data_IF_660529622412
#
_entry.id   IF_660529622412
#
_cell.length_a   1.000
_cell.length_b   1.000
_cell.length_c   1.000
_cell.angle_alpha   90.00
_cell.angle_beta   90.00
_cell.angle_gamma   90.00
#
_symmetry.space_group_name_H-M   'P 1'
#
loop_
_entity.id
_entity.type
_entity.pdbx_description
1 polymer ?
#
# COMPACT_ATOMS: atom_id res chain seq x y z
N UNK A 1 2.81 -2.22 0.10
CA UNK A 1 3.79 -2.17 1.10
C UNK A 1 5.04 -2.20 0.06
N UNK A 2 5.13 -2.70 -1.07
CA UNK A 2 6.27 -3.09 -1.55
C UNK A 2 6.13 -1.76 -2.86
N UNK A 3 5.69 -1.40 -3.41
CA UNK A 3 5.51 -0.02 -4.15
C UNK A 3 6.02 1.32 -2.89
N UNK A 4 5.85 1.22 -1.15
CA UNK A 4 5.73 2.28 -0.53
C UNK A 4 7.14 2.11 -0.37
N UNK A 5 7.96 0.61 -0.30
CA UNK A 5 9.55 1.23 0.16
C UNK A 5 10.47 0.77 -1.05
N UNK A 6 9.59 0.95 -2.30
CA UNK A 6 10.28 0.10 -4.08
C UNK A 6 11.11 -0.86 -3.94
N UNK A 7 10.23 -2.12 -3.37
CA UNK A 7 10.90 -3.45 -2.60
C UNK A 7 10.90 -3.71 -4.39
N UNK A 8 11.54 -4.07 -4.87
CA UNK A 8 11.63 -3.83 -6.60
C UNK A 8 11.66 -6.00 -6.72
N UNK A 9 12.85 -6.17 -6.10
CA UNK A 9 12.84 -8.00 -6.12
C UNK A 9 11.81 -8.58 -5.23
N UNK A 10 10.79 -8.63 -5.73
CA UNK A 10 9.09 -9.03 -4.95
C UNK A 10 9.23 -10.44 -5.58
N UNK A 11 9.83 -11.26 -5.61
CA UNK A 11 9.88 -12.38 -6.33
C UNK A 11 9.63 -13.77 -5.17
N UNK A 12 9.06 -14.76 -5.92
CA UNK A 12 8.68 -16.12 -5.08
C UNK A 12 9.56 -16.67 -3.90
N UNK A 13 10.72 -16.59 -4.46
CA UNK A 13 11.99 -17.21 -3.89
C UNK A 13 12.44 -16.35 -2.40
N UNK A 14 11.84 -14.77 -2.37
CA UNK A 14 11.88 -13.79 -1.35
C UNK A 14 11.04 -13.73 -0.10
N UNK A 15 9.66 -15.04 -0.72
CA UNK A 15 8.83 -14.68 0.20
C UNK A 15 8.49 -16.55 1.24
N UNK A 16 8.50 -16.38 2.32
CA UNK A 16 8.25 -17.43 3.12
C UNK A 16 6.72 -17.69 3.68
N UNK A 17 5.97 -18.96 3.39
CA UNK A 17 4.78 -18.99 3.71
C UNK A 17 5.01 -20.29 4.90
N UNK A 18 4.06 -19.94 6.29
CA UNK A 18 3.96 -21.00 7.11
C UNK A 18 2.76 -21.73 8.13
N UNK A 19 2.84 -22.78 7.96
CA UNK A 19 1.17 -22.94 8.40
C UNK A 19 1.64 -23.59 10.07
N UNK A 20 0.53 -22.01 10.75
CA UNK A 20 0.47 -21.72 12.16
C UNK A 20 -0.59 -22.65 12.97
N UNK A 21 -0.49 -23.18 13.95
CA UNK A 21 -1.52 -23.27 15.30
C UNK A 21 -1.24 -22.62 16.23
N UNK A 22 -2.15 -21.76 16.59
CA UNK A 22 -2.27 -21.72 17.66
C UNK A 22 -3.45 -20.86 18.19
N UNK A 23 -4.23 -21.46 19.31
CA UNK A 23 -5.54 -21.49 20.06
C UNK A 23 -6.27 -22.08 19.87
N UNK A 24 -6.31 -23.13 18.99
CA UNK A 24 -7.05 -24.21 18.01
C UNK A 24 -7.61 -23.39 16.72
N UNK A 25 -6.42 -22.46 16.06
CA UNK A 25 -6.84 -21.87 14.68
C UNK A 25 -5.44 -22.31 14.44
N UNK A 26 -6.08 -22.69 12.82
CA UNK A 26 -5.08 -22.63 12.00
C UNK A 26 -4.81 -21.93 10.51
N UNK A 27 -3.53 -21.51 10.44
CA UNK A 27 -3.84 -20.01 9.65
C UNK A 27 -2.21 -20.13 8.72
N UNK A 28 -2.38 -20.09 7.68
CA UNK A 28 -1.01 -19.64 7.13
C UNK A 28 -0.47 -18.07 7.06
N UNK A 29 0.70 -18.15 7.46
CA UNK A 29 1.42 -16.89 8.11
C UNK A 29 2.50 -16.75 6.57
N UNK A 30 2.46 -15.40 6.11
CA UNK A 30 2.98 -15.04 5.04
C UNK A 30 4.59 -14.05 5.54
N UNK A 31 5.41 -14.14 5.23
CA UNK A 31 6.73 -13.06 5.49
C UNK A 31 7.29 -13.08 4.17
N UNK A 32 8.20 -12.07 4.10
CA UNK A 32 9.28 -11.59 3.49
C UNK A 32 10.60 -11.71 4.28
N UNK A 33 11.42 -12.59 3.47
CA UNK A 33 12.69 -12.75 3.74
C UNK A 33 13.89 -11.91 3.14
N UNK A 34 13.60 -11.55 2.11
CA UNK A 34 15.04 -10.69 1.72
C UNK A 34 14.04 -9.43 0.84
N UNK A 35 14.59 -8.28 1.50
CA UNK A 35 14.25 -6.62 1.88
C UNK A 35 15.17 -6.21 1.33
N UNK A 36 16.52 -6.56 0.87
CA UNK A 36 17.67 -5.86 0.73
C UNK A 36 17.50 -5.20 -0.60
N UNK A 37 16.66 -4.71 -1.52
CA UNK A 37 16.45 -4.22 -2.83
C UNK A 37 15.37 -3.12 -2.26
N UNK A 38 15.23 -2.41 -1.41
CA UNK A 38 14.46 -1.02 -0.81
C UNK A 38 15.01 -0.23 -0.89
N UNK A 39 14.49 0.78 -1.34
CA UNK A 39 15.07 2.66 -1.12
C UNK A 39 15.70 2.70 -2.46
N UNK A 40 15.55 2.18 -3.63
CA UNK A 40 16.76 2.25 -4.83
C UNK A 40 17.48 1.31 -4.89
N UNK A 41 17.76 0.70 -3.75
CA UNK A 41 19.13 -0.26 -4.10
C UNK A 41 19.01 -1.27 -4.87
N UNK A 42 19.63 -1.99 -5.74
CA UNK A 42 19.17 -2.81 -6.35
C UNK A 42 20.94 -3.52 -6.03
N UNK A 43 21.19 -4.77 -6.06
CA UNK A 43 22.53 -5.80 -5.86
C UNK A 43 23.75 -4.61 -5.52
N UNK A 44 25.11 -4.48 -6.23
CA UNK A 44 26.18 -3.66 -5.41
C UNK A 44 25.69 -2.62 -6.46
N UNK A 45 25.21 -1.93 -7.45
CA UNK A 45 24.79 -0.87 -8.01
C UNK A 45 24.09 -0.10 -8.14
N UNK A 46 24.53 1.14 -7.28
CA UNK A 46 24.01 2.48 -7.34
C UNK A 46 22.89 2.88 -8.68
N UNK A 47 22.91 1.80 -9.77
CA UNK A 47 22.50 2.71 -11.04
C UNK A 47 21.22 1.81 -12.05
N UNK A 48 20.43 1.02 -11.24
CA UNK A 48 18.92 0.27 -11.67
C UNK A 48 18.05 0.82 -10.60
N UNK A 49 17.31 1.43 -11.07
CA UNK A 49 15.59 1.90 -10.23
C UNK A 49 15.11 0.91 -11.16
N UNK A 50 14.68 -0.03 -11.29
CA UNK A 50 13.95 -1.14 -12.16
C UNK A 50 12.26 -0.95 -11.55
N UNK A 51 12.29 0.19 -10.79
CA UNK A 51 10.29 0.55 -9.80
C UNK A 51 9.72 0.57 -10.83
N UNK A 52 9.11 1.02 -12.35
CA UNK A 52 8.05 0.41 -12.60
C UNK A 52 8.13 -0.53 -14.29
N UNK A 53 8.62 -1.20 -13.97
CA UNK A 53 9.27 -2.39 -15.05
C UNK A 53 9.44 -3.98 -14.48
N UNK A 54 8.57 -5.01 -15.03
CA UNK A 54 9.02 -6.03 -14.70
C UNK A 54 10.20 -6.93 -15.70
N UNK A 55 11.14 -7.49 -15.33
CA UNK A 55 12.33 -8.29 -16.33
C UNK A 55 11.81 -8.37 -17.60
N UNK A 56 10.38 -9.32 -17.55
CA UNK A 56 9.82 -9.72 -18.47
C UNK A 56 8.35 -8.82 -19.13
N UNK A 57 8.68 -8.01 -19.35
CA UNK A 57 7.71 -6.96 -20.54
C UNK A 57 7.79 -7.47 -21.52
N UNK A 58 6.95 -7.94 -22.30
CA UNK A 58 6.79 -8.12 -24.00
C UNK A 58 7.02 -6.82 -24.69
N UNK A 59 5.72 -6.01 -24.25
CA UNK A 59 5.68 -4.51 -24.57
C UNK A 59 6.39 -3.83 -24.47
N UNK A 60 7.18 -3.60 -23.59
CA UNK A 60 8.39 -2.51 -23.10
C UNK A 60 9.30 -3.11 -23.85
N UNK A 61 9.98 -4.51 -24.07
CA UNK A 61 10.97 -4.91 -24.90
C UNK A 61 10.54 -4.90 -26.21
N UNK A 62 9.44 -4.90 -27.25
CA UNK A 62 9.36 -4.90 -28.51
C UNK A 62 8.76 -3.42 -28.81
N UNK A 63 9.00 -2.23 -27.92
CA UNK A 63 8.80 -1.01 -28.25
C UNK A 63 10.20 -0.44 -28.05
N UNK A 64 11.41 -0.73 -27.24
CA UNK A 64 12.66 -0.57 -27.27
C UNK A 64 12.89 -0.80 -28.57
N UNK A 65 13.04 -2.64 -28.66
CA UNK A 65 13.48 -3.12 -30.24
C UNK A 65 13.11 -2.06 -31.29
N UNK A 66 12.02 -1.85 -31.50
CA UNK A 66 11.68 -1.19 -32.66
C UNK A 66 11.89 0.16 -32.56
N UNK A 67 12.68 0.79 -30.99
CA UNK A 67 12.55 2.38 -31.32
C UNK A 67 14.18 2.06 -31.64
N UNK A 68 15.22 1.26 -31.51
CA UNK A 68 16.43 1.27 -32.06
C UNK A 68 16.91 1.64 -30.35
N UNK A 69 16.53 1.73 -29.52
CA UNK A 69 16.95 2.30 -27.73
C UNK A 69 16.49 3.21 -27.65
N UNK A 70 15.63 4.07 -28.68
CA UNK A 70 15.24 5.47 -28.38
C UNK A 70 14.38 5.66 -27.38
N UNK A 71 13.13 4.11 -27.54
CA UNK A 71 12.03 4.40 -26.15
C UNK A 71 12.84 4.30 -24.84
N UNK A 72 12.79 5.52 -24.01
CA UNK A 72 13.05 5.71 -22.81
C UNK A 72 11.79 4.72 -21.86
N UNK A 73 12.44 3.88 -20.49
CA UNK A 73 11.28 3.53 -19.41
C UNK A 73 10.99 4.75 -18.42
N UNK A 74 9.82 5.04 -17.84
CA UNK A 74 9.45 5.80 -17.58
C UNK A 74 10.87 6.28 -15.87
N UNK A 75 11.33 5.52 -15.58
CA UNK A 75 12.50 5.36 -13.99
C UNK A 75 13.58 5.81 -14.95
N UNK A 76 13.93 5.85 -16.37
CA UNK A 76 14.80 6.36 -16.91
C UNK A 76 14.96 7.74 -16.90
N UNK A 77 13.65 8.26 -17.11
CA UNK A 77 13.54 9.76 -16.92
C UNK A 77 13.27 10.61 -15.50
N UNK A 78 13.10 9.61 -14.45
CA UNK A 78 13.46 10.61 -13.10
C UNK A 78 14.80 11.30 -12.87
N UNK A 79 14.70 12.39 -12.47
CA UNK A 79 15.66 13.11 -11.85
C UNK A 79 15.95 13.08 -10.45
N UNK A 80 16.92 11.97 -9.88
CA UNK A 80 17.55 11.85 -8.36
C UNK A 80 17.99 12.55 -7.94
N UNK A 81 17.88 12.77 -6.71
CA UNK A 81 18.90 13.66 -5.84
C UNK A 81 19.93 12.47 -5.38
N UNK A 82 20.88 12.75 -5.92
CA UNK A 82 22.52 11.71 -5.45
C UNK A 82 22.71 11.96 -4.04
N UNK A 83 22.76 10.90 -3.83
CA UNK A 83 23.74 10.77 -2.53
C UNK A 83 24.44 9.54 -2.26
N UNK A 84 25.61 9.46 -2.46
CA UNK A 84 26.97 8.49 -1.80
C UNK A 84 26.08 7.30 -0.84
N UNK A 85 25.70 7.47 -0.20
CA UNK A 85 25.38 7.04 1.22
C UNK A 85 24.02 6.03 0.85
N UNK A 86 23.22 6.12 0.04
CA UNK A 86 21.87 5.86 -0.46
C UNK A 86 21.72 5.15 -2.16
N UNK A 87 20.42 4.70 -2.13
CA UNK A 87 19.87 4.23 -3.51
C UNK A 87 19.52 5.35 -3.70
N UNK A 88 19.04 5.23 -5.48
CA UNK A 88 18.09 5.91 -5.91
C UNK A 88 16.65 5.80 -5.90
N UNK A 89 16.23 6.67 -4.55
CA UNK A 89 14.61 6.91 -4.26
C UNK A 89 14.44 8.23 -4.16
N UNK A 90 13.03 8.57 -4.79
CA UNK A 90 12.39 9.79 -4.68
C UNK A 90 10.60 9.51 -4.73
N UNK A 91 10.15 10.51 -4.31
CA UNK A 91 8.67 10.77 -4.01
C UNK A 91 7.68 11.29 -5.05
N UNK A 92 8.42 12.35 -5.52
CA UNK A 92 7.79 13.32 -6.38
C UNK A 92 6.56 12.83 -8.19
N UNK A 93 7.34 11.33 -8.59
CA UNK A 93 6.75 10.57 -9.50
C UNK A 93 6.23 9.41 -9.02
N UNK A 94 6.12 9.43 -7.62
CA UNK A 94 5.48 8.02 -7.28
C UNK A 94 4.21 8.03 -7.72
N UNK A 95 3.48 6.95 -8.34
CA UNK A 95 2.03 6.11 -8.54
C UNK A 95 2.27 4.81 -7.95
N UNK A 96 1.84 4.62 -7.22
CA UNK A 96 1.60 3.14 -6.41
C UNK A 96 0.61 2.42 -7.97
N UNK A 97 -0.12 2.78 -8.40
CA UNK A 97 -1.04 2.02 -9.21
C UNK A 97 0.16 1.91 -10.68
N UNK A 98 1.55 2.53 -10.57
CA UNK A 98 2.24 2.36 -11.99
C UNK A 98 3.31 1.70 -11.34
N UNK A 99 3.91 1.32 -10.33
CA UNK A 99 4.83 0.52 -10.09
C UNK A 99 4.70 -0.79 -10.04
N UNK A 100 5.76 -1.53 -10.38
CA UNK A 100 6.01 -2.68 -10.46
C UNK A 100 7.10 -2.99 -10.09
N UNK A 101 7.67 -4.48 -9.39
CA UNK A 101 8.36 -5.26 -9.15
C UNK A 101 9.01 -5.92 -10.61
N UNK A 102 10.37 -6.03 -10.34
CA UNK A 102 11.26 -6.58 -11.29
C UNK A 102 10.56 -7.70 -12.00
N UNK A 103 10.13 -8.83 -10.60
CA UNK A 103 9.38 -10.52 -10.78
C UNK A 103 8.42 -10.51 -9.61
N UNK A 104 7.05 -10.35 -10.61
CA UNK A 104 6.04 -10.22 -9.50
C UNK A 104 5.76 -11.61 -8.62
N UNK A 105 5.03 -11.72 -7.87
CA UNK A 105 4.73 -12.77 -6.74
C UNK A 105 3.06 -12.49 -7.56
N UNK A 106 2.58 -14.14 -7.05
CA UNK A 106 1.17 -14.11 -7.64
C UNK A 106 0.25 -13.24 -6.49
N UNK A 107 0.35 -13.05 -5.07
CA UNK A 107 -0.20 -12.47 -4.66
C UNK A 107 0.13 -11.22 -5.23
N UNK A 108 0.93 -10.04 -5.39
CA UNK A 108 0.90 -9.28 -6.75
C UNK A 108 0.12 -9.44 -7.51
N UNK A 109 0.25 -10.08 -8.20
CA UNK A 109 -0.56 -10.14 -9.55
C UNK A 109 -2.06 -9.92 -9.01
N UNK A 110 -2.37 -10.82 -8.45
CA UNK A 110 -4.04 -10.78 -7.83
C UNK A 110 -4.31 -9.81 -7.14
N UNK A 111 -3.64 -8.94 -6.94
CA UNK A 111 -3.80 -7.83 -5.81
C UNK A 111 -5.13 -7.25 -6.05
N UNK A 112 -6.43 -6.93 -5.35
CA UNK A 112 -7.28 -6.21 -5.32
C UNK A 112 -7.50 -5.36 -4.40
N UNK A 113 -8.69 -4.48 -4.62
CA UNK A 113 -8.51 -3.10 -4.41
C UNK A 113 -8.94 -3.15 -2.43
N UNK A 114 -9.84 -4.19 -2.23
CA UNK A 114 -9.13 -4.38 -0.37
C UNK A 114 -8.45 -4.79 -0.14
N UNK A 115 -7.78 -5.50 -0.74
CA UNK A 115 -6.56 -5.41 -0.55
C UNK A 115 -5.41 -4.48 -0.06
N UNK A 116 -5.72 -3.63 -1.52
CA UNK A 116 -4.61 -2.74 -1.22
C UNK A 116 -5.07 -1.14 -0.15
N UNK A 117 -6.67 -1.22 0.26
CA UNK A 117 -7.04 -0.51 0.91
C UNK A 117 -6.80 -0.94 2.35
N UNK A 118 -6.71 -2.08 2.60
CA UNK A 118 -6.39 -3.12 4.17
C UNK A 118 -4.87 -1.98 4.18
N UNK A 119 -3.84 -1.89 2.84
CA UNK A 119 -2.72 -2.29 3.40
C UNK A 119 -2.49 -0.72 3.24
N UNK A 120 -2.99 0.02 2.30
CA UNK A 120 -3.20 1.60 3.07
C UNK A 120 -3.14 2.22 4.27
N UNK A 121 -4.24 1.29 5.15
CA UNK A 121 -4.40 1.78 6.28
C UNK A 121 -3.48 1.41 7.28
N UNK A 122 -2.46 0.13 6.78
CA UNK A 122 -1.67 -0.04 7.65
C UNK A 122 -0.05 0.54 7.43
N UNK A 123 -0.26 1.26 6.06
CA UNK A 123 1.06 2.16 5.67
C UNK A 123 0.43 3.25 6.16
N UNK A 124 -0.57 4.10 6.73
CA UNK A 124 -0.92 5.51 7.30
C UNK A 124 -1.04 5.39 8.43
N UNK A 125 -0.99 4.36 9.38
CA UNK A 125 -0.30 3.75 10.90
C UNK A 125 1.02 4.58 11.21
N UNK A 126 1.92 4.31 10.16
CA UNK A 126 3.31 5.01 10.38
C UNK A 126 3.04 6.78 10.69
N UNK A 127 3.40 7.56 11.84
CA UNK A 127 3.36 8.64 11.48
C UNK A 127 4.72 9.24 11.36
N UNK A 128 5.14 10.59 10.84
CA UNK A 128 6.40 11.08 10.49
C UNK A 128 7.20 10.84 11.59
N UNK A 129 7.12 11.13 12.96
CA UNK A 129 8.33 10.78 14.06
C UNK A 129 8.47 9.58 13.89
N UNK A 130 7.30 7.98 14.10
CA UNK A 130 7.90 7.02 13.46
C UNK A 130 8.40 6.72 12.60
N UNK A 131 8.35 7.64 11.05
CA UNK A 131 9.23 7.21 9.91
C UNK A 131 10.79 7.32 9.90
N UNK A 132 10.42 8.68 10.57
CA UNK A 132 11.86 9.47 10.90
C UNK A 132 12.89 8.63 11.94
N UNK A 133 12.13 7.99 12.91
CA UNK A 133 13.13 7.43 14.20
C UNK A 133 13.25 6.01 13.89
N UNK A 134 12.63 5.22 12.56
CA UNK A 134 13.05 4.05 11.83
C UNK A 134 14.35 4.54 10.76
N UNK A 135 14.16 4.99 9.84
CA UNK A 135 14.79 5.63 8.91
C UNK A 135 16.36 5.61 10.21
N UNK A 136 16.14 6.61 11.46
CA UNK A 136 17.56 6.80 12.11
C UNK A 136 18.62 5.68 12.39
N UNK A 137 17.46 4.32 12.54
CA UNK A 137 18.39 3.43 13.01
C UNK A 137 19.03 2.62 12.18
N UNK A 138 18.70 3.21 10.77
CA UNK A 138 19.91 2.90 9.60
C UNK A 138 21.27 3.35 10.09
N UNK A 139 21.93 4.25 10.46
CA UNK A 139 23.10 4.54 10.71
C UNK A 139 23.47 5.46 9.81
N UNK A 140 22.93 6.37 9.04
CA UNK A 140 23.55 7.05 7.69
C UNK A 140 24.60 8.00 8.43
N UNK A 141 25.45 8.10 7.48
CA UNK A 141 26.85 8.58 7.47
C UNK A 141 26.60 10.25 6.79
N UNK A 142 25.15 10.13 6.16
CA UNK A 142 24.78 11.98 5.54
C UNK A 142 23.38 12.18 6.11
N UNK A 143 23.00 12.76 7.37
CA UNK A 143 22.59 13.60 7.66
C UNK A 143 21.24 13.97 6.86
N UNK A 144 21.73 14.26 5.32
CA UNK A 144 20.89 15.08 4.39
C UNK A 144 20.49 13.91 3.73
N UNK A 145 20.88 12.65 3.35
CA UNK A 145 20.86 11.36 2.93
C UNK A 145 19.71 10.91 4.04
N UNK A 146 19.65 10.66 5.23
CA UNK A 146 19.14 10.07 6.35
C UNK A 146 17.45 11.06 6.43
N UNK A 147 17.29 12.19 6.37
CA UNK A 147 16.47 13.25 5.60
C UNK A 147 15.52 12.79 4.69
N UNK A 148 16.60 12.65 3.55
CA UNK A 148 15.56 12.41 2.35
C UNK A 148 14.70 11.23 2.31
N UNK A 149 15.67 10.28 2.77
CA UNK A 149 14.75 8.57 2.62
C UNK A 149 13.47 8.93 3.51
N UNK A 150 13.86 9.58 4.70
CA UNK A 150 12.50 9.77 5.48
C UNK A 150 11.42 10.71 4.92
N UNK A 151 12.07 11.81 4.02
CA UNK A 151 10.95 12.44 3.39
C UNK A 151 10.03 11.54 2.10
N UNK A 152 11.02 10.76 1.40
CA UNK A 152 10.24 10.16 -0.03
C UNK A 152 9.66 9.03 0.87
N UNK A 153 9.65 8.88 2.31
CA UNK A 153 8.49 7.61 2.66
C UNK A 153 7.57 8.20 2.91
N UNK A 154 7.73 9.75 3.45
CA UNK A 154 6.41 9.99 4.28
C UNK A 154 5.40 10.59 3.12
N UNK A 155 5.97 11.14 2.06
CA UNK A 155 5.41 11.43 0.73
C UNK A 155 5.04 10.03 -0.05
N UNK A 156 5.37 9.10 -0.03
CA UNK A 156 4.87 7.66 -0.51
C UNK A 156 4.02 7.46 0.24
N UNK A 157 4.06 7.68 1.73
CA UNK A 157 2.88 7.29 2.43
C UNK A 157 1.52 7.74 1.79
N UNK A 158 1.40 9.22 1.86
CA UNK A 158 0.38 10.19 1.70
C UNK A 158 0.20 9.74 0.60
N UNK A 159 0.38 9.79 -0.69
CA UNK A 159 0.30 9.20 -1.86
C UNK A 159 -0.21 7.96 -1.71
N UNK A 160 0.20 6.66 -1.11
CA UNK A 160 -0.63 5.64 -0.94
C UNK A 160 -2.18 5.82 0.04
N UNK A 161 -1.94 6.70 0.72
CA UNK A 161 -3.28 7.19 1.21
C UNK A 161 -4.42 7.51 0.83
N UNK A 162 -4.00 8.52 0.01
CA UNK A 162 -4.95 9.40 -1.27
C UNK A 162 -4.94 8.61 -2.34
N UNK A 163 -4.38 7.44 -2.68
CA UNK A 163 -4.56 6.25 -3.78
C UNK A 163 -6.19 5.51 -3.73
N UNK A 164 -5.36 5.16 -2.29
CA UNK A 164 -6.12 3.69 -2.09
C UNK A 164 -7.29 3.73 -0.88
N UNK A 165 -7.42 4.75 0.18
CA UNK A 165 -8.31 4.77 0.84
C UNK A 165 -9.70 5.35 0.20
N UNK A 166 -9.89 6.31 -1.04
CA UNK A 166 -10.99 6.64 -0.99
C UNK A 166 -11.57 5.44 -2.16
N UNK A 167 -10.48 4.74 -2.20
CA UNK A 167 -10.68 4.17 -4.01
C UNK A 167 -12.21 2.81 -3.49
N UNK A 168 -12.58 2.52 -2.55
CA UNK A 168 -13.53 1.57 -2.09
C UNK A 168 -14.62 2.36 -1.07
N UNK A 169 -15.48 1.52 -0.80
CA UNK A 169 -16.03 1.96 0.29
C UNK A 169 -15.36 2.07 1.28
N UNK A 170 -14.81 3.47 2.18
CA UNK A 170 -13.60 3.58 3.65
C UNK A 170 -14.56 3.52 5.13
N UNK A 171 -15.53 2.83 5.01
CA UNK A 171 -16.08 2.28 6.21
C UNK A 171 -15.30 1.04 6.82
N UNK A 172 -14.76 1.60 7.99
CA UNK A 172 -14.26 0.30 9.00
C UNK A 172 -14.63 0.40 10.41
N UNK A 173 -14.50 -0.71 10.91
CA UNK A 173 -14.38 -0.59 12.97
C UNK A 173 -15.61 -0.11 12.98
N UNK A 174 -16.59 -0.84 12.48
CA UNK A 174 -18.21 -1.02 12.56
C UNK A 174 -18.51 -1.55 14.02
N UNK A 175 -19.79 -0.29 14.54
CA UNK A 175 -19.53 -0.73 16.55
C UNK A 175 -21.21 -0.43 16.65
N UNK A 176 -21.84 -1.69 16.98
CA UNK A 176 -23.57 -1.64 17.08
C UNK A 176 -23.11 -1.47 18.79
N UNK A 177 -23.81 -0.35 19.43
CA UNK A 177 -24.44 -0.46 20.66
C UNK A 177 -25.60 -0.64 21.09
N UNK A 178 -26.01 -1.23 22.95
CA UNK A 178 -26.92 -1.45 23.49
C UNK A 178 -28.07 -0.78 22.53
N UNK A 179 -27.87 1.03 22.50
CA UNK A 179 -29.17 1.45 21.73
C UNK A 179 -29.01 1.13 20.00
N UNK A 180 -29.05 0.41 19.78
CA UNK A 180 -28.86 0.20 17.93
C UNK A 180 -28.11 1.44 17.35
N UNK A 181 -27.36 1.80 17.90
CA UNK A 181 -26.69 3.19 17.02
C UNK A 181 -25.55 2.22 16.10
N UNK A 182 -25.29 2.62 15.27
CA UNK A 182 -24.09 1.63 14.52
C UNK A 182 -23.06 2.92 14.52
N UNK A 183 -21.99 3.18 14.97
CA UNK A 183 -20.80 4.00 14.97
C UNK A 183 -19.90 3.02 14.36
N UNK A 184 -19.07 4.03 13.25
CA UNK A 184 -17.83 3.68 12.25
C UNK A 184 -17.08 4.45 11.79
N UNK A 185 -15.96 3.92 11.58
CA UNK A 185 -14.56 5.25 11.42
C UNK A 185 -14.72 5.04 9.51
N UNK A 186 -13.93 6.19 9.06
CA UNK A 186 -14.18 6.58 7.51
C UNK A 186 -12.35 7.15 7.58
N UNK A 187 -11.68 6.58 7.33
CA UNK A 187 -9.48 7.05 7.23
C UNK A 187 -9.70 7.41 6.34
N UNK A 188 -10.63 7.34 4.83
CA UNK A 188 -10.59 8.42 3.53
C UNK A 188 -10.55 10.21 4.36
N UNK A 189 -11.78 10.59 5.16
CA UNK A 189 -12.36 11.53 5.50
C UNK A 189 -11.13 12.21 6.90
N UNK A 190 -11.24 11.38 7.91
CA UNK A 190 -10.53 11.53 9.29
C UNK A 190 -8.84 11.84 8.90
N UNK A 191 -8.06 11.29 7.63
CA UNK A 191 -6.98 11.75 6.98
C UNK A 191 -6.51 12.61 6.03
N UNK A 192 -8.28 13.67 5.59
CA UNK A 192 -7.99 14.33 4.66
C UNK A 192 -7.46 14.20 2.94
N UNK A 193 -8.24 12.73 2.77
CA UNK A 193 -8.07 12.25 1.75
C UNK A 193 -9.26 12.33 1.00
N UNK A 194 -10.53 12.27 1.80
CA UNK A 194 -11.65 12.54 0.99
C UNK A 194 -12.56 13.49 1.78
N UNK A 195 -13.70 13.85 1.19
CA UNK A 195 -14.23 14.98 1.90
C UNK A 195 -15.70 14.47 2.50
N UNK A 196 -16.12 14.61 3.35
CA UNK A 196 -17.01 13.95 4.25
C UNK A 196 -18.13 13.97 3.36
N UNK A 197 -18.65 12.09 3.25
CA UNK A 197 -20.29 12.71 2.07
C UNK A 197 -21.23 13.10 3.02
N UNK A 198 -22.17 13.93 1.45
CA UNK A 198 -23.52 14.47 2.47
C UNK A 198 -24.12 13.80 3.33
N UNK A 199 -24.43 12.10 3.03
CA UNK A 199 -25.20 11.17 4.07
C UNK A 199 -24.01 9.77 3.96
N UNK A 200 -24.04 8.91 5.08
CA UNK A 200 -24.05 7.75 4.86
C UNK A 200 -25.70 7.23 5.13
N UNK A 201 -25.57 5.66 4.35
CA UNK A 201 -26.74 5.17 4.39
C UNK A 201 -25.71 3.76 5.31
N UNK A 202 -27.08 2.81 5.97
CA UNK A 202 -27.17 1.48 6.85
C UNK A 202 -28.47 0.86 5.88
N UNK A 203 -27.87 -0.06 5.06
CA UNK A 203 -29.03 -1.27 4.83
C UNK A 203 -29.32 -2.35 6.45
N UNK A 204 -30.37 -2.50 6.98
CA UNK A 204 -30.24 -3.74 7.65
C UNK A 204 -30.57 -4.88 7.25
N UNK A 205 -30.45 -5.96 7.88
CA UNK A 205 -30.82 -7.20 7.45
C UNK A 205 -30.99 -8.16 8.72
N UNK A 206 -31.61 -8.97 9.35
CA UNK A 206 -31.94 -10.51 9.69
C UNK A 206 -31.17 -10.99 9.15
N UNK A 207 -29.82 -11.59 9.48
CA UNK A 207 -28.67 -12.95 9.12
C UNK A 207 -29.40 -14.17 10.62
N UNK A 208 -29.79 -15.49 9.48
CA UNK A 208 -30.47 -16.99 10.43
C UNK A 208 -28.71 -17.15 10.32
N UNK A 209 -28.33 -18.04 11.09
CA UNK A 209 -26.77 -18.47 10.76
C UNK A 209 -27.30 -20.19 10.51
N UNK A 210 -28.41 -20.39 10.98
CA UNK A 210 -28.82 -22.02 10.74
C UNK A 210 -29.36 -22.03 9.61
N UNK A 211 -29.51 -21.38 8.56
CA UNK A 211 -29.89 -21.21 7.24
C UNK A 211 -29.41 -20.35 6.15
N UNK A 212 -28.18 -19.46 6.84
CA UNK A 212 -27.46 -18.64 5.54
C UNK A 212 -28.63 -18.19 5.10
N UNK A 213 -29.57 -17.52 5.78
CA UNK A 213 -30.63 -16.36 4.85
C UNK A 213 -30.30 -15.41 5.35
N UNK A 214 -30.82 -14.18 4.62
CA UNK A 214 -30.90 -12.42 5.37
C UNK A 214 -31.87 -12.11 4.33
N UNK A 215 -32.94 -11.74 6.17
CA UNK A 215 -33.96 -10.85 5.56
C UNK A 215 -33.77 -9.32 6.13
N UNK A 216 -34.23 -8.46 4.97
CA UNK A 216 -34.05 -7.15 4.70
C UNK A 216 -34.94 -6.51 5.96
N UNK A 217 -34.23 -5.61 7.40
CA UNK A 217 -35.61 -5.13 8.14
C UNK A 217 -35.69 -3.58 7.83
N UNK A 218 -34.97 -3.00 6.55
CA UNK A 218 -35.25 -1.45 6.71
C UNK A 218 -33.73 -0.66 6.21
N UNK A 219 -34.05 0.36 5.86
CA UNK A 219 -32.30 1.38 5.90
C UNK A 219 -32.73 2.75 6.39
N UNK A 220 -31.05 2.83 7.36
CA UNK A 220 -31.72 4.45 7.67
C UNK A 220 -30.25 5.28 7.15
N UNK A 221 -30.11 6.40 6.91
CA UNK A 221 -29.48 7.67 6.57
C UNK A 221 -29.47 8.81 7.54
N UNK A 222 -27.90 9.09 7.70
CA UNK A 222 -27.54 10.64 8.78
C UNK A 222 -26.50 10.96 8.09
N UNK A 223 -26.11 12.42 8.37
CA UNK A 223 -25.01 13.24 7.92
C UNK A 223 -23.72 12.56 8.32
N UNK A 224 -23.85 11.87 9.49
CA UNK A 224 -22.42 11.24 10.27
C UNK A 224 -22.66 9.97 10.26
N UNK A 225 -20.88 9.52 10.99
CA UNK A 225 -20.77 8.28 11.49
C UNK A 225 -21.20 7.34 12.54
N UNK A 226 -22.67 8.34 12.38
CA UNK A 226 -23.58 7.33 13.71
C UNK A 226 -25.06 7.06 12.66
N UNK A 227 -25.18 6.11 12.81
CA UNK A 227 -26.71 5.69 12.51
C UNK A 227 -27.30 4.91 13.62
N UNK A 228 -28.48 5.21 13.66
CA UNK A 228 -29.55 4.74 14.49
C UNK A 228 -30.43 3.29 13.36
N UNK A 229 -30.70 2.14 14.19
CA UNK A 229 -30.80 1.12 13.35
C UNK A 229 -32.43 1.02 13.62
#
# INVERSE_FOLDING_TARGET
FGAWTNLTDLKAANTLDTIITENGRTYVKHYLQDVGSTFGMCNDLHEWDLSYEHFYQGNATRKRFFSFGFALSPWQTIDYVEYPSIGKFEGDRFDPRKWRPQTPTTAYMELRADDAFWAARRVMAFTDDLIRAAVHTGGFSDAAAERHVADVLIEGRDVIGRTYLPAINPIVNPRLDASNVLAFDNPAVSLGFAEAPSAYRAAWSRFDNATGTSESIGETRGPTAMLSA
#
